data_IF_585472021690
#
_entry.id   IF_585472021690
#
_cell.length_a   1.000
_cell.length_b   1.000
_cell.length_c   1.000
_cell.angle_alpha   90.00
_cell.angle_beta   90.00
_cell.angle_gamma   90.00
#
_symmetry.space_group_name_H-M   'P 1'
#
loop_
_entity.id
_entity.type
_entity.pdbx_description
1 polymer ?
#
# COMPACT_ATOMS: atom_id res chain seq x y z
N UNK A 1 9.65 -4.58 15.65
CA UNK A 1 8.78 -4.08 14.58
C UNK A 1 8.40 -4.99 13.61
N UNK A 2 7.11 -5.18 13.21
CA UNK A 2 6.92 -5.80 11.80
C UNK A 2 6.76 -5.21 10.90
N UNK A 3 7.44 -6.10 9.54
CA UNK A 3 8.10 -5.66 8.45
C UNK A 3 6.92 -5.79 7.71
N UNK A 4 6.45 -5.24 6.95
CA UNK A 4 5.22 -5.19 5.92
C UNK A 4 5.74 -6.57 4.84
N UNK A 5 5.08 -6.91 4.14
CA UNK A 5 5.21 -8.14 3.44
C UNK A 5 4.31 -7.95 2.72
N UNK A 6 5.09 -7.29 0.59
CA UNK A 6 3.89 -7.18 0.07
C UNK A 6 3.63 -8.54 -0.98
N UNK A 7 2.31 -8.67 -0.70
CA UNK A 7 1.55 -10.02 -1.18
C UNK A 7 1.32 -9.75 -3.00
N UNK A 8 1.19 -10.57 -3.75
CA UNK A 8 0.58 -10.92 -4.94
C UNK A 8 -0.65 -11.02 -5.14
N UNK A 9 -1.69 -11.62 -4.35
CA UNK A 9 -2.53 -11.20 -4.34
C UNK A 9 -3.52 -10.32 -3.80
N UNK A 10 -4.54 -10.11 -4.78
CA UNK A 10 -5.16 -8.83 -3.98
C UNK A 10 -6.41 -9.12 -3.99
N UNK A 11 -7.53 -8.56 -2.92
CA UNK A 11 -8.95 -9.39 -3.14
C UNK A 11 -10.16 -7.70 -3.48
N UNK A 12 -10.54 -8.35 -3.96
CA UNK A 12 -11.63 -7.25 -4.62
C UNK A 12 -12.44 -7.04 -3.90
N UNK A 13 -12.71 -5.94 -3.32
CA UNK A 13 -13.40 -4.86 -2.40
C UNK A 13 -13.87 -3.99 -2.52
N UNK A 14 -15.11 -3.70 -1.83
CA UNK A 14 -15.59 -2.47 -1.84
C UNK A 14 -14.83 -1.55 -1.74
N UNK A 15 -14.58 -0.13 -2.83
CA UNK A 15 -13.96 0.66 -2.41
C UNK A 15 -14.20 1.89 -2.60
N UNK A 16 -13.72 2.74 -1.86
CA UNK A 16 -13.76 4.40 -2.05
C UNK A 16 -12.82 5.05 -2.73
N UNK A 17 -13.03 6.11 -3.98
CA UNK A 17 -12.04 6.49 -3.68
C UNK A 17 -11.89 7.83 -3.78
N UNK A 18 -10.29 8.12 -3.28
CA UNK A 18 -9.80 9.27 -2.93
C UNK A 18 -8.94 10.03 -3.27
N UNK A 19 -8.67 11.17 -3.64
CA UNK A 19 -7.38 11.62 -4.17
C UNK A 19 -6.36 12.15 -3.03
N UNK A 20 -5.24 12.48 -3.19
CA UNK A 20 -4.38 12.42 -2.03
C UNK A 20 -2.84 12.56 -2.60
N UNK A 21 -2.37 13.21 -2.04
CA UNK A 21 -1.08 13.70 -2.67
C UNK A 21 0.25 13.01 -1.73
N UNK A 22 1.05 12.34 -2.50
CA UNK A 22 2.16 11.26 -2.07
C UNK A 22 3.46 12.23 -2.40
N UNK A 23 4.33 11.92 -1.52
CA UNK A 23 5.30 12.64 -2.10
C UNK A 23 6.09 11.46 -3.22
N UNK A 24 7.47 12.53 -3.98
CA UNK A 24 7.61 11.96 -4.77
C UNK A 24 8.59 10.60 -4.66
N UNK A 25 9.65 10.81 -3.74
CA UNK A 25 10.04 9.48 -3.12
C UNK A 25 9.52 8.28 -2.55
N UNK A 26 8.37 8.69 -2.04
CA UNK A 26 7.21 7.23 -1.95
C UNK A 26 6.96 7.27 -2.82
N UNK A 27 6.30 7.78 -3.76
CA UNK A 27 5.68 7.65 -4.82
C UNK A 27 6.76 6.37 -6.00
N UNK A 28 7.84 6.81 -6.24
CA UNK A 28 8.71 6.23 -6.02
C UNK A 28 9.32 4.56 -5.86
N UNK A 29 9.40 4.92 -4.35
CA UNK A 29 9.19 3.15 -3.95
C UNK A 29 8.20 2.56 -3.59
N UNK A 30 6.97 2.90 -4.10
CA UNK A 30 5.76 2.11 -3.93
C UNK A 30 6.09 1.63 -5.34
N UNK A 31 6.01 2.63 -6.30
CA UNK A 31 6.09 1.83 -7.56
C UNK A 31 6.84 0.91 -7.96
N UNK A 32 7.81 1.09 -7.23
CA UNK A 32 9.00 -0.09 -7.51
C UNK A 32 8.61 -1.42 -7.10
N UNK A 33 7.84 -1.30 -5.73
CA UNK A 33 7.20 -2.24 -5.20
C UNK A 33 6.11 -3.25 -5.92
N UNK A 34 5.35 -2.23 -7.13
CA UNK A 34 4.90 -3.01 -7.66
C UNK A 34 5.21 -3.45 -8.60
N UNK A 35 6.10 -3.07 -9.14
CA UNK A 35 6.97 -3.63 -10.29
C UNK A 35 7.56 -4.77 -9.81
N UNK A 36 7.90 -5.03 -9.25
CA UNK A 36 9.02 -6.40 -8.41
C UNK A 36 8.01 -7.00 -7.98
N UNK A 37 7.19 -6.63 -7.27
CA UNK A 37 5.50 -7.77 -7.05
C UNK A 37 4.55 -8.38 -8.23
N UNK A 38 4.83 -7.52 -9.25
CA UNK A 38 4.29 -7.79 -10.38
C UNK A 38 2.62 -7.44 -10.43
N UNK A 39 2.29 -6.46 -9.47
CA UNK A 39 1.10 -6.15 -9.00
C UNK A 39 0.57 -4.42 -9.17
N UNK A 40 -0.29 -4.15 -8.90
CA UNK A 40 -0.95 -3.03 -9.45
C UNK A 40 -0.24 -2.00 -8.61
N UNK A 41 -0.38 -0.09 -8.73
CA UNK A 41 0.39 0.52 -7.79
C UNK A 41 -0.64 0.80 -6.34
N UNK A 42 -1.84 0.67 -7.05
CA UNK A 42 -3.29 1.06 -6.20
C UNK A 42 -2.84 -0.07 -4.95
N UNK A 43 -2.66 -1.25 -5.46
CA UNK A 43 -2.37 -2.65 -4.13
C UNK A 43 -1.41 -2.63 -3.88
N UNK A 44 -0.40 -2.24 -3.99
CA UNK A 44 0.63 -2.00 -3.02
C UNK A 44 0.28 -0.71 -1.86
N UNK A 45 -0.59 0.12 -2.67
CA UNK A 45 -0.98 1.49 -1.62
C UNK A 45 -1.58 0.74 -0.31
N UNK A 46 -2.97 -0.29 -0.97
CA UNK A 46 -3.75 -0.97 0.10
C UNK A 46 -3.20 -1.40 0.91
N UNK A 47 -2.26 -2.26 0.81
CA UNK A 47 -1.39 -3.37 1.75
C UNK A 47 -0.81 -2.32 2.16
N UNK A 48 -0.08 -0.99 1.80
CA UNK A 48 0.62 -0.04 3.16
C UNK A 48 -0.52 0.48 3.88
N UNK A 49 -1.41 0.81 3.74
CA UNK A 49 -2.77 1.38 4.41
C UNK A 49 -2.90 0.27 5.47
N UNK A 50 -3.33 -1.13 5.03
CA UNK A 50 -3.63 -2.07 5.85
C UNK A 50 -2.44 -2.42 7.22
N UNK A 51 -1.31 -2.49 6.59
CA UNK A 51 -0.63 -2.17 7.48
C UNK A 51 -0.18 -1.36 8.32
N UNK A 52 -0.19 -0.40 7.94
CA UNK A 52 -0.16 1.18 8.92
C UNK A 52 -1.11 1.31 10.06
N UNK A 53 -2.41 0.99 9.56
CA UNK A 53 -4.15 1.08 10.05
C UNK A 53 -3.86 -0.07 11.67
N UNK A 54 -3.14 -1.20 11.28
CA UNK A 54 -2.97 -2.05 11.96
C UNK A 54 -1.86 -2.01 13.43
N UNK A 55 -1.22 -1.03 12.98
CA UNK A 55 -0.08 -0.89 14.04
C UNK A 55 -0.12 0.72 14.30
N UNK A 56 -1.41 1.43 14.17
CA UNK A 56 -1.50 2.85 14.94
C UNK A 56 -1.63 2.97 16.28
N UNK A 57 -0.77 3.21 16.83
CA UNK A 57 -1.30 3.88 18.43
C UNK A 57 -2.62 4.44 18.43
N UNK A 58 -3.28 4.37 18.71
CA UNK A 58 -4.83 4.75 19.47
C UNK A 58 -4.85 5.23 21.01
N UNK A 59 -5.17 6.46 21.12
CA UNK A 59 -5.38 6.45 22.71
C UNK A 59 -7.04 6.80 22.97
#
# INVERSE_FOLDING_TARGET
>A
MDKLEIKKSAKANNSVTRTIRISGANFDRINDLAEKNDISFNCVVNQIIDFGLNNVLEE
#
